data_IF_116704750172
#
_entry.id   IF_116704750172
#
_cell.length_a   1.000
_cell.length_b   1.000
_cell.length_c   1.000
_cell.angle_alpha   90.00
_cell.angle_beta   90.00
_cell.angle_gamma   90.00
#
_symmetry.space_group_name_H-M   'P 1'
#
loop_
_entity.id
_entity.type
_entity.pdbx_description
1 polymer ?
#
# COMPACT_ATOMS: atom_id res chain seq x y z
N UNK A 1 -16.95 9.93 -29.10
CA UNK A 1 -16.63 8.53 -28.90
C UNK A 1 -16.36 8.49 -27.30
N UNK A 2 -16.70 8.33 -26.32
CA UNK A 2 -16.48 8.74 -24.51
C UNK A 2 -15.41 7.26 -24.56
N UNK A 3 -14.50 7.04 -24.20
CA UNK A 3 -13.49 6.19 -23.92
C UNK A 3 -13.35 5.58 -22.33
N UNK A 4 -14.33 4.17 -22.15
CA UNK A 4 -14.02 4.04 -20.83
C UNK A 4 -12.78 3.61 -20.35
N UNK A 5 -12.10 3.51 -21.06
CA UNK A 5 -10.42 3.25 -20.55
C UNK A 5 -9.64 4.71 -20.18
N UNK A 6 -10.20 5.91 -20.44
CA UNK A 6 -10.52 7.42 -19.78
C UNK A 6 -10.77 7.59 -18.27
N UNK A 7 -12.08 6.68 -18.32
CA UNK A 7 -12.96 6.79 -16.61
C UNK A 7 -12.31 5.83 -15.78
N UNK A 8 -11.93 5.02 -16.37
CA UNK A 8 -11.21 4.00 -15.06
C UNK A 8 -9.46 4.04 -14.83
N UNK A 9 -8.86 4.47 -16.61
CA UNK A 9 -7.58 4.80 -16.18
C UNK A 9 -7.10 5.71 -15.19
N UNK A 10 -7.94 6.58 -14.49
CA UNK A 10 -7.70 7.83 -13.47
C UNK A 10 -8.00 6.63 -12.19
N UNK A 11 -9.21 6.15 -12.12
CA UNK A 11 -8.98 5.47 -10.60
C UNK A 11 -7.65 4.32 -10.64
N UNK A 12 -7.10 3.48 -11.83
CA UNK A 12 -6.11 2.45 -11.26
C UNK A 12 -4.79 3.80 -11.11
N UNK A 13 -4.92 4.77 -11.55
CA UNK A 13 -3.59 6.13 -11.56
C UNK A 13 -3.55 6.27 -9.93
N UNK A 14 -5.10 6.32 -9.20
CA UNK A 14 -5.07 6.67 -8.05
C UNK A 14 -4.49 5.66 -6.66
N UNK A 15 -5.49 4.24 -7.21
CA UNK A 15 -4.55 3.42 -6.76
C UNK A 15 -2.88 2.82 -6.70
N UNK A 16 -2.55 3.22 -8.26
CA UNK A 16 -1.11 3.31 -8.26
C UNK A 16 -0.53 4.06 -7.76
N UNK A 17 -0.94 5.65 -7.13
CA UNK A 17 -0.37 6.52 -6.70
C UNK A 17 -0.31 6.16 -4.50
N UNK A 18 -1.85 5.82 -4.54
CA UNK A 18 -1.56 5.14 -3.46
C UNK A 18 -0.55 4.21 -2.71
N UNK A 19 -0.69 3.33 -3.83
CA UNK A 19 0.36 2.09 -3.35
C UNK A 19 1.63 2.09 -3.17
N UNK A 20 2.21 3.52 -4.74
CA UNK A 20 3.72 3.70 -4.71
C UNK A 20 4.04 4.74 -3.81
N UNK A 21 2.76 5.42 -2.87
CA UNK A 21 3.11 6.13 -1.35
C UNK A 21 3.74 5.40 -0.26
N UNK A 22 3.20 4.27 0.01
CA UNK A 22 3.60 3.73 1.06
C UNK A 22 5.11 3.29 1.54
N UNK A 23 6.08 3.42 1.07
CA UNK A 23 7.29 3.40 1.06
C UNK A 23 7.70 4.84 1.72
N UNK A 24 7.39 5.92 1.38
CA UNK A 24 7.77 7.40 1.69
C UNK A 24 6.80 7.51 3.10
N UNK A 25 5.49 7.27 2.86
CA UNK A 25 4.49 7.12 4.33
C UNK A 25 5.43 6.20 5.40
N UNK A 26 5.76 5.01 5.29
CA UNK A 26 6.85 4.50 6.29
C UNK A 26 7.94 5.16 6.38
N UNK A 27 8.69 6.04 5.79
CA UNK A 27 9.89 6.63 6.46
C UNK A 27 9.52 8.03 7.17
N UNK A 28 8.50 8.27 6.35
CA UNK A 28 7.51 9.43 7.41
C UNK A 28 7.08 9.50 9.07
N UNK A 29 6.98 8.22 9.31
CA UNK A 29 6.26 7.49 10.21
C UNK A 29 6.90 6.61 11.24
N UNK A 30 8.13 5.62 10.39
CA UNK A 30 8.89 5.21 11.58
C UNK A 30 10.42 5.77 10.73
N UNK A 31 10.87 6.25 10.72
CA UNK A 31 11.66 6.51 9.65
C UNK A 31 13.06 6.24 9.95
N UNK A 32 13.04 6.18 11.46
CA UNK A 32 14.36 5.42 12.75
C UNK A 32 14.17 3.55 12.54
N UNK A 33 12.69 3.15 12.30
CA UNK A 33 12.19 1.91 12.57
C UNK A 33 12.94 1.15 10.92
N UNK A 34 13.53 1.80 10.47
CA UNK A 34 14.27 0.82 8.90
C UNK A 34 13.80 1.31 7.48
N UNK A 35 14.29 0.67 6.86
CA UNK A 35 13.45 0.80 5.41
C UNK A 35 12.31 0.04 4.91
N UNK A 36 11.41 0.87 4.06
CA UNK A 36 10.00 -0.13 3.96
C UNK A 36 10.66 0.35 1.89
N UNK A 37 10.55 -0.94 1.22
CA UNK A 37 10.25 -0.68 -0.34
C UNK A 37 9.19 -1.79 -1.09
N UNK A 38 8.68 -0.85 -1.66
CA UNK A 38 7.53 -1.81 -2.87
C UNK A 38 8.36 -2.52 -3.70
N UNK A 39 8.40 -3.67 -4.10
CA UNK A 39 8.05 -4.28 -5.19
C UNK A 39 7.23 -5.26 -5.15
N UNK A 40 7.56 -6.27 -6.82
CA UNK A 40 6.09 -6.78 -7.46
C UNK A 40 5.08 -6.43 -7.40
N UNK A 41 4.75 -5.36 -7.91
CA UNK A 41 3.66 -4.48 -8.04
C UNK A 41 3.17 -5.07 -9.58
N UNK A 42 2.01 -5.33 -9.57
CA UNK A 42 1.05 -5.77 -10.53
C UNK A 42 -0.43 -4.70 -10.70
N UNK A 43 -0.17 -3.78 -11.20
CA UNK A 43 -1.34 -2.85 -11.02
C UNK A 43 -3.03 -3.49 -11.41
N UNK A 44 -3.04 -3.86 -12.46
CA UNK A 44 -4.21 -4.31 -12.99
C UNK A 44 -4.68 -5.67 -12.23
N UNK A 45 -3.65 -6.31 -11.08
CA UNK A 45 -4.49 -7.43 -10.22
C UNK A 45 -4.56 -6.56 -9.03
N UNK A 46 -4.14 -5.56 -9.10
CA UNK A 46 -4.03 -5.05 -7.09
C UNK A 46 -2.99 -5.58 -6.32
N UNK A 47 -1.93 -6.71 -7.10
CA UNK A 47 -0.65 -7.09 -5.77
C UNK A 47 0.51 -6.81 -6.04
N UNK A 48 0.72 -6.50 -4.58
CA UNK A 48 2.16 -5.91 -4.44
C UNK A 48 2.59 -6.70 -3.09
N UNK A 49 4.53 -6.25 -2.90
CA UNK A 49 4.89 -6.53 -1.71
C UNK A 49 4.99 -5.47 -1.37
N UNK A 50 5.63 -5.22 0.20
CA UNK A 50 6.09 -4.57 0.99
C UNK A 50 7.18 -5.69 1.86
N UNK A 51 8.64 -4.99 1.23
CA UNK A 51 9.55 -5.27 1.96
C UNK A 51 10.44 -4.43 3.18
N UNK A 52 10.31 -4.72 3.81
CA UNK A 52 10.94 -3.53 5.30
C UNK A 52 12.03 -4.89 5.05
N UNK A 53 12.90 -3.86 6.30
CA UNK A 53 14.43 -3.99 6.43
C UNK A 53 14.12 -3.10 7.85
N UNK A 54 14.81 -3.86 8.70
CA UNK A 54 15.11 -3.21 9.88
C UNK A 54 16.89 -2.87 9.92
N UNK A 55 17.10 -1.85 11.16
CA UNK A 55 18.67 -1.35 10.89
C UNK A 55 19.30 -2.55 11.33
N UNK A 56 18.85 -3.33 12.34
CA UNK A 56 19.59 -4.98 13.01
C UNK A 56 19.58 -5.73 11.31
N UNK A 57 19.12 -5.28 10.30
CA UNK A 57 18.78 -7.00 9.23
C UNK A 57 18.00 -7.16 9.10
N UNK A 58 17.07 -7.20 9.92
CA UNK A 58 15.81 -8.13 9.96
C UNK A 58 15.05 -7.65 8.78
N UNK A 59 14.42 -9.05 7.69
CA UNK A 59 14.08 -8.25 6.33
C UNK A 59 12.37 -9.08 6.76
N UNK A 60 11.53 -8.22 6.37
CA UNK A 60 10.02 -9.28 6.35
C UNK A 60 9.65 -8.32 5.26
N UNK A 61 8.78 -9.42 4.92
CA UNK A 61 7.67 -9.17 3.38
C UNK A 61 6.51 -9.60 3.61
N UNK A 62 5.56 -8.69 2.77
CA UNK A 62 4.65 -8.79 3.45
C UNK A 62 3.63 -8.58 2.21
N UNK A 63 3.37 -9.84 1.59
CA UNK A 63 2.45 -9.59 0.32
C UNK A 63 1.11 -8.46 0.26
N UNK A 64 0.71 -8.39 0.32
CA UNK A 64 -0.57 -7.26 -0.33
C UNK A 64 -1.43 -7.42 -1.43
N UNK A 65 -2.76 -7.23 -1.38
CA UNK A 65 -3.88 -6.59 -2.63
C UNK A 65 -4.22 -5.33 -2.05
N UNK A 66 -5.00 -4.52 -3.16
CA UNK A 66 -5.37 -3.36 -3.14
C UNK A 66 -6.29 -3.31 -4.15
N UNK A 67 -7.59 -2.97 -3.61
CA UNK A 67 -8.67 -3.10 -4.68
C UNK A 67 -9.54 -1.56 -4.82
N UNK A 68 -9.92 -1.42 -5.72
CA UNK A 68 -11.21 0.04 -5.97
C UNK A 68 -12.35 -0.68 -5.83
N UNK A 69 -13.04 0.45 -4.38
CA UNK A 69 -14.59 -0.12 -3.89
C UNK A 69 -15.53 0.80 -4.66
N UNK A 70 -15.16 1.75 -6.04
CA UNK A 70 -15.43 2.95 -6.17
C UNK A 70 -14.71 3.65 -6.04
N UNK A 71 -14.82 4.85 -5.03
CA UNK A 71 -13.61 6.11 -4.79
C UNK A 71 -12.76 5.79 -3.88
N UNK A 72 -12.77 4.81 -2.93
CA UNK A 72 -12.04 4.46 -1.60
C UNK A 72 -11.12 3.27 -2.29
N UNK A 73 -10.17 2.64 -1.72
CA UNK A 73 -9.21 1.35 -1.66
C UNK A 73 -9.35 0.88 -0.82
N UNK A 74 -9.55 -0.79 -0.80
CA UNK A 74 -9.23 -0.94 0.11
C UNK A 74 -7.60 -1.74 0.00
N UNK A 75 -6.80 -1.99 1.19
CA UNK A 75 -6.03 -2.32 1.04
C UNK A 75 -5.96 -3.67 1.68
N UNK A 76 -5.55 -5.52 1.83
CA UNK A 76 -5.21 -6.29 2.36
C UNK A 76 -4.30 -6.84 2.63
N UNK A 77 -3.76 -7.39 3.78
CA UNK A 77 -2.65 -8.35 4.14
C UNK A 77 -3.06 -9.48 5.17
N UNK A 78 -2.87 -10.58 5.20
CA UNK A 78 -2.72 -11.53 6.15
C UNK A 78 -4.06 -11.77 7.27
N UNK A 79 -5.29 -11.49 5.98
CA UNK A 79 -6.80 -11.72 6.71
C UNK A 79 -7.00 -10.46 7.61
N UNK A 80 -6.55 -9.19 6.86
CA UNK A 80 -6.87 -8.32 7.35
C UNK A 80 -7.26 -6.90 6.56
N UNK A 81 -7.86 -6.13 6.41
CA UNK A 81 -8.80 -5.27 5.32
C UNK A 81 -8.66 -3.91 6.54
N UNK A 82 -8.27 -2.56 5.22
CA UNK A 82 -8.31 -1.56 5.70
C UNK A 82 -8.96 -0.43 4.71
N UNK A 83 -9.75 0.20 4.70
CA UNK A 83 -10.35 1.17 3.43
C UNK A 83 -9.91 2.44 3.20
N UNK A 84 -9.20 3.03 2.63
CA UNK A 84 -8.79 4.39 2.58
C UNK A 84 -8.98 5.28 1.56
N UNK A 85 -9.74 6.35 2.17
CA UNK A 85 -10.50 7.25 1.24
C UNK A 85 -9.38 8.37 0.78
N UNK A 86 -9.56 8.84 -0.26
CA UNK A 86 -9.06 9.66 -1.04
C UNK A 86 -9.17 11.29 -0.57
N UNK A 87 -8.77 12.55 0.00
CA UNK A 87 -6.77 12.33 -0.76
C UNK A 87 -6.02 11.79 0.49
N UNK A 88 -5.05 10.54 -0.30
CA UNK A 88 -3.86 9.82 -0.08
C UNK A 88 -3.01 11.05 0.49
N UNK A 89 -3.04 10.52 2.06
CA UNK A 89 -1.90 11.02 2.91
C UNK A 89 -0.93 10.49 3.89
N UNK A 90 0.34 10.66 4.31
CA UNK A 90 0.72 9.67 4.75
C UNK A 90 0.32 8.74 6.19
N UNK A 91 -0.69 9.62 6.48
CA UNK A 91 -1.09 9.73 8.18
C UNK A 91 -2.44 8.52 7.57
N UNK A 92 -3.11 8.58 6.48
CA UNK A 92 -4.31 7.81 5.89
C UNK A 92 -3.51 6.58 5.80
N UNK A 93 -2.55 6.50 5.43
CA UNK A 93 -1.65 5.18 4.94
C UNK A 93 -1.38 4.38 6.02
N UNK A 94 -1.07 5.20 6.81
CA UNK A 94 -0.61 4.41 8.17
C UNK A 94 -1.81 3.06 8.81
N UNK A 95 -2.90 3.17 9.20
CA UNK A 95 -3.35 1.44 9.25
C UNK A 95 -3.08 0.56 7.99
N UNK A 96 -2.66 0.72 6.55
CA UNK A 96 -2.07 0.03 6.03
C UNK A 96 -0.51 -0.41 6.27
N UNK A 97 -0.23 0.10 6.66
CA UNK A 97 0.70 -0.25 7.52
C UNK A 97 0.92 -1.20 8.39
N UNK A 98 0.31 -0.54 9.69
CA UNK A 98 0.01 -1.13 10.67
C UNK A 98 -0.55 -2.60 10.41
N UNK A 99 -1.50 -3.31 9.90
CA UNK A 99 -1.90 -4.27 9.32
C UNK A 99 -0.91 -5.20 8.10
N UNK A 100 0.16 -4.52 7.74
CA UNK A 100 1.17 -4.98 7.18
C UNK A 100 2.19 -5.32 7.93
N UNK A 101 2.33 -5.05 9.11
CA UNK A 101 3.49 -4.82 10.11
C UNK A 101 3.01 -6.06 11.04
N UNK A 102 1.83 -6.17 11.47
CA UNK A 102 0.88 -6.70 12.81
C UNK A 102 1.33 -8.41 12.48
N UNK A 103 1.94 -8.80 11.53
CA UNK A 103 2.48 -10.41 11.96
C UNK A 103 4.14 -10.12 12.09
N UNK A 104 4.94 -9.28 11.90
CA UNK A 104 6.46 -9.04 11.94
C UNK A 104 6.27 -9.70 13.71
N UNK A 105 5.28 -9.00 14.25
CA UNK A 105 5.63 -9.15 15.99
C UNK A 105 5.43 -10.17 16.62
N UNK A 106 5.13 -11.80 15.88
CA UNK A 106 5.08 -12.87 16.34
C UNK A 106 6.68 -13.61 16.22
#
# INVERSE_FOLDING_TARGET
MFSLGKLFGGRDSDKVKAIKMLPSAYADIYGEGGECRLKRLRPELGVFELHFAAPKGDKYVCPMTACITGIDIVFAANNRSVLVSPPFTPAKLQPVLDIALADRKK
#
